data_IF_766306659715
#
_entry.id   IF_766306659715
#
_cell.length_a   1.000
_cell.length_b   1.000
_cell.length_c   1.000
_cell.angle_alpha   90.00
_cell.angle_beta   90.00
_cell.angle_gamma   90.00
#
_symmetry.space_group_name_H-M   'P 1'
#
loop_
_entity.id
_entity.type
_entity.pdbx_description
1 polymer ?
#
# COMPACT_ATOMS: atom_id res chain seq x y z
N UNK A 1 3.31 34.07 28.07
CA UNK A 1 4.04 33.43 27.39
C UNK A 1 3.14 32.06 27.21
N UNK A 2 2.50 31.88 25.97
CA UNK A 2 1.38 30.90 25.37
C UNK A 2 2.39 29.24 24.84
N UNK A 3 1.95 28.21 25.61
CA UNK A 3 2.18 27.00 25.41
C UNK A 3 2.00 26.71 23.52
N UNK A 4 3.77 26.97 22.64
CA UNK A 4 3.41 27.19 21.47
C UNK A 4 3.76 25.41 21.23
N UNK A 5 2.21 24.51 20.82
CA UNK A 5 2.39 23.46 19.61
C UNK A 5 3.70 22.84 19.83
N UNK A 6 3.78 21.65 20.82
CA UNK A 6 4.61 20.94 20.33
C UNK A 6 3.61 19.54 19.09
N UNK A 7 4.85 19.68 17.90
CA UNK A 7 4.41 18.78 16.94
C UNK A 7 3.50 17.30 17.03
N UNK A 8 2.57 17.06 17.75
CA UNK A 8 1.90 15.56 17.91
C UNK A 8 2.41 14.74 17.24
N UNK A 9 3.32 13.84 17.58
CA UNK A 9 4.12 12.88 16.89
C UNK A 9 2.81 12.15 16.13
N UNK A 10 2.89 12.18 15.09
CA UNK A 10 1.92 11.15 13.96
C UNK A 10 2.42 9.91 14.08
N UNK A 11 1.00 9.24 14.54
CA UNK A 11 1.48 7.93 14.99
C UNK A 11 1.51 6.98 12.96
N UNK A 12 3.17 6.23 12.90
CA UNK A 12 3.48 5.86 11.94
C UNK A 12 2.79 4.80 11.89
N UNK A 13 2.54 3.84 10.82
CA UNK A 13 2.30 2.25 11.07
C UNK A 13 3.25 1.30 10.58
N UNK A 14 4.82 2.45 10.49
CA UNK A 14 5.64 1.39 10.16
C UNK A 14 7.52 1.94 10.95
N UNK A 15 8.35 1.10 10.53
CA UNK A 15 9.66 1.57 11.14
C UNK A 15 10.64 1.10 9.87
N UNK A 16 11.32 1.99 9.16
CA UNK A 16 12.01 1.85 8.01
C UNK A 16 13.39 1.69 8.05
N UNK A 17 13.79 0.22 7.71
CA UNK A 17 15.18 -0.69 7.51
C UNK A 17 14.91 -0.72 6.09
N UNK A 18 15.98 0.78 5.39
CA UNK A 18 15.83 0.65 3.94
C UNK A 18 16.93 -0.27 3.88
N UNK A 19 16.35 -1.45 3.06
CA UNK A 19 17.53 -2.34 2.45
C UNK A 19 17.79 -1.96 1.15
N UNK A 20 18.99 -2.38 0.60
CA UNK A 20 19.46 -2.01 -0.94
C UNK A 20 18.02 -2.73 -1.38
N UNK A 21 17.93 -1.89 -3.08
CA UNK A 21 17.14 -2.32 -3.90
C UNK A 21 17.87 -3.06 -4.81
N UNK A 22 17.92 -3.65 -6.13
CA UNK A 22 18.63 -4.50 -7.08
C UNK A 22 17.94 -3.14 -8.29
N UNK A 23 18.75 -3.30 -9.34
CA UNK A 23 18.67 -2.59 -10.40
C UNK A 23 17.43 -3.01 -10.96
N UNK A 24 16.82 -4.33 -11.03
CA UNK A 24 15.59 -4.64 -11.61
C UNK A 24 14.75 -3.93 -11.00
N UNK A 25 14.45 -3.83 -10.04
CA UNK A 25 13.66 -3.09 -8.57
C UNK A 25 13.19 -1.55 -8.68
N UNK A 26 14.44 -1.38 -8.92
CA UNK A 26 15.15 0.38 -9.13
C UNK A 26 13.85 1.14 -10.28
N UNK A 27 14.47 0.01 -11.61
CA UNK A 27 14.12 0.07 -13.31
C UNK A 27 12.49 0.53 -13.37
N UNK A 28 11.99 -1.12 -12.38
CA UNK A 28 10.47 -0.93 -12.37
C UNK A 28 9.67 -0.04 -11.70
N UNK A 29 10.04 0.51 -10.70
CA UNK A 29 9.90 2.15 -10.09
C UNK A 29 10.21 2.96 -11.00
N UNK A 30 10.88 3.62 -11.94
CA UNK A 30 11.31 4.25 -12.61
C UNK A 30 10.33 4.18 -13.60
N UNK A 31 10.17 3.44 -14.58
CA UNK A 31 10.01 3.40 -15.95
C UNK A 31 7.80 2.49 -15.93
N UNK A 32 7.98 2.07 -15.15
CA UNK A 32 6.52 1.43 -14.82
C UNK A 32 4.96 1.85 -13.53
N UNK A 33 6.23 2.89 -12.74
CA UNK A 33 5.20 3.81 -11.91
C UNK A 33 3.77 3.93 -12.50
N UNK A 34 3.98 4.70 -14.35
CA UNK A 34 2.93 5.44 -14.61
C UNK A 34 1.85 4.64 -14.72
N UNK A 35 2.12 2.98 -15.00
CA UNK A 35 0.65 1.84 -14.64
C UNK A 35 0.55 1.59 -13.54
N UNK A 36 1.22 1.10 -13.09
CA UNK A 36 0.82 0.98 -11.57
C UNK A 36 1.12 1.72 -9.93
N UNK A 37 1.44 2.64 -10.16
CA UNK A 37 2.01 3.39 -9.04
C UNK A 37 0.81 4.76 -8.71
N UNK A 38 0.48 5.09 -6.94
CA UNK A 38 -0.54 5.57 -6.53
C UNK A 38 -0.16 6.92 -6.21
N UNK A 39 0.42 8.24 -5.82
CA UNK A 39 0.30 9.36 -5.24
C UNK A 39 -0.46 9.65 -4.26
N UNK A 40 -0.20 10.43 -3.37
CA UNK A 40 -1.08 10.84 -2.16
C UNK A 40 -1.75 12.18 -2.80
N UNK A 41 -0.55 12.95 -3.45
CA UNK A 41 -1.35 14.05 -4.37
C UNK A 41 -2.82 13.62 -5.61
N UNK A 42 -2.73 12.38 -5.21
CA UNK A 42 -4.18 12.49 -6.79
C UNK A 42 -5.40 12.63 -5.54
N UNK A 43 -5.41 12.62 -4.64
CA UNK A 43 -6.79 12.58 -3.31
C UNK A 43 -7.10 11.47 -3.61
N UNK A 44 -8.63 11.48 -3.29
CA UNK A 44 -9.24 10.33 -3.37
C UNK A 44 -9.85 10.17 -5.08
N UNK A 45 -9.28 8.66 -4.57
CA UNK A 45 -9.59 7.92 -5.81
C UNK A 45 -10.77 7.33 -6.19
N UNK A 46 -11.18 7.31 -7.80
CA UNK A 46 -12.31 6.89 -8.43
C UNK A 46 -11.72 5.67 -8.87
N UNK A 47 -12.27 4.27 -8.51
CA UNK A 47 -11.88 3.62 -8.87
C UNK A 47 -12.34 2.49 -10.10
N UNK A 48 -13.78 3.06 -10.80
CA UNK A 48 -13.86 2.56 -11.59
C UNK A 48 -13.34 3.40 -12.90
N UNK A 49 -12.51 4.87 -12.65
CA UNK A 49 -11.68 5.67 -13.68
C UNK A 49 -10.33 4.90 -13.90
N UNK A 50 -9.90 4.44 -12.42
CA UNK A 50 -8.22 3.69 -12.38
C UNK A 50 -8.32 2.42 -13.14
N UNK A 51 -9.56 1.59 -13.20
CA UNK A 51 -9.30 0.20 -13.63
C UNK A 51 -10.24 -0.02 -14.78
N UNK A 52 -11.00 0.98 -15.27
CA UNK A 52 -11.66 0.76 -16.48
C UNK A 52 -12.75 0.08 -16.25
N UNK A 53 -12.72 -0.81 -14.91
CA UNK A 53 -14.01 -1.40 -14.57
C UNK A 53 -15.06 -1.46 -13.31
N UNK A 54 -16.12 -1.55 -12.81
CA UNK A 54 -16.99 -1.96 -11.73
C UNK A 54 -16.28 -3.34 -11.21
N UNK A 55 -15.60 -3.64 -11.23
CA UNK A 55 -15.14 -4.65 -10.47
C UNK A 55 -14.83 -4.71 -8.84
N UNK A 56 -15.05 -5.68 -7.85
CA UNK A 56 -14.74 -5.39 -6.01
C UNK A 56 -13.40 -4.84 -6.17
N UNK A 57 -13.44 -3.93 -5.18
CA UNK A 57 -11.87 -3.51 -5.19
C UNK A 57 -11.02 -3.70 -4.04
N UNK A 58 -10.45 -4.63 -3.43
CA UNK A 58 -9.77 -5.15 -2.58
C UNK A 58 -8.37 -4.36 -2.12
N UNK A 59 -8.07 -3.96 -1.03
CA UNK A 59 -6.90 -3.44 -0.29
C UNK A 59 -6.07 -4.13 0.36
N UNK A 60 -4.83 -4.42 0.31
CA UNK A 60 -4.20 -4.67 1.21
C UNK A 60 -2.97 -4.44 1.63
N UNK A 61 -3.06 -3.99 2.81
CA UNK A 61 -1.94 -3.15 3.86
C UNK A 61 -0.92 -4.19 4.37
N UNK A 62 0.14 -3.39 3.50
CA UNK A 62 2.08 -4.10 4.27
C UNK A 62 2.15 -5.06 3.46
N UNK A 63 1.80 -5.38 1.77
CA UNK A 63 2.13 -6.64 1.13
C UNK A 63 3.51 -7.12 1.49
N UNK A 64 4.73 -6.36 1.54
CA UNK A 64 6.12 -6.26 1.65
C UNK A 64 6.37 -7.13 0.31
N UNK A 65 6.52 -8.06 -0.30
CA UNK A 65 7.12 -8.54 -1.18
C UNK A 65 5.99 -8.97 -2.25
N UNK A 66 5.25 -8.58 -2.18
CA UNK A 66 3.76 -8.50 -2.97
C UNK A 66 3.11 -9.86 -3.30
N UNK A 67 3.90 -11.72 -2.84
CA UNK A 67 3.58 -12.65 -3.63
C UNK A 67 2.65 -12.86 -3.51
N UNK A 68 1.76 -12.49 -2.50
CA UNK A 68 -0.01 -13.19 -2.13
C UNK A 68 -0.47 -12.40 -3.25
N UNK A 69 -0.39 -10.97 -3.11
CA UNK A 69 -1.35 -9.68 -3.97
C UNK A 69 -1.43 -10.40 -5.66
N UNK A 70 -0.26 -10.16 -6.08
CA UNK A 70 -0.05 -10.64 -7.65
C UNK A 70 -0.62 -11.95 -7.42
N UNK A 71 -0.87 -13.45 -6.57
CA UNK A 71 -1.37 -14.60 -6.81
C UNK A 71 -3.02 -14.14 -6.75
N UNK A 72 -3.35 -13.41 -6.42
CA UNK A 72 -4.86 -12.80 -5.64
C UNK A 72 -5.19 -12.26 -6.88
N UNK A 73 -4.45 -10.98 -8.05
CA UNK A 73 -4.94 -10.79 -9.20
C UNK A 73 -4.86 -11.44 -9.89
N UNK A 74 -3.94 -12.85 -9.73
CA UNK A 74 -3.67 -13.42 -11.03
C UNK A 74 -5.35 -14.40 -11.16
N UNK A 75 -5.54 -14.79 -10.39
CA UNK A 75 -6.70 -15.88 -9.77
C UNK A 75 -8.17 -15.39 -9.89
N UNK A 76 -7.92 -14.25 -9.64
CA UNK A 76 -9.57 -13.26 -9.54
C UNK A 76 -9.25 -11.48 -10.56
N UNK A 77 -9.70 -12.24 -12.17
CA UNK A 77 -9.05 -11.38 -12.92
C UNK A 77 -10.39 -9.92 -13.29
N UNK A 78 -11.65 -10.14 -12.70
CA UNK A 78 -12.69 -9.35 -12.55
C UNK A 78 -12.66 -8.84 -11.03
N UNK A 79 -11.65 -8.69 -10.14
CA UNK A 79 -11.41 -8.13 -9.31
C UNK A 79 -10.24 -7.36 -9.02
N UNK A 80 -10.26 -5.92 -8.71
CA UNK A 80 -9.77 -4.71 -8.48
C UNK A 80 -8.55 -4.80 -7.37
N UNK A 81 -7.46 -4.44 -7.25
CA UNK A 81 -6.70 -4.77 -5.91
C UNK A 81 -5.59 -3.07 -6.11
N UNK A 82 -5.44 -2.96 -4.51
CA UNK A 82 -4.89 -2.06 -3.86
C UNK A 82 -3.88 -2.34 -3.08
N UNK A 83 -2.43 -2.37 -3.60
CA UNK A 83 -1.35 -2.40 -2.40
C UNK A 83 -1.03 -1.08 -1.75
N UNK A 84 -0.66 -1.45 -0.17
CA UNK A 84 0.30 -0.50 0.33
C UNK A 84 1.84 -0.98 0.83
N UNK A 85 2.92 -0.43 0.74
CA UNK A 85 3.74 -0.77 1.14
C UNK A 85 5.01 0.52 1.33
N UNK A 86 5.39 0.59 2.52
CA UNK A 86 6.34 1.81 2.44
C UNK A 86 7.80 1.30 2.31
N UNK A 87 8.25 -0.05 2.18
CA UNK A 87 9.07 -0.59 1.76
C UNK A 87 9.45 -0.81 0.53
N UNK A 88 10.48 0.12 -0.24
CA UNK A 88 10.23 0.66 -1.77
C UNK A 88 11.07 -1.12 -2.97
N UNK A 89 12.19 -1.45 -1.76
CA UNK A 89 12.35 -2.83 -2.73
C UNK A 89 11.34 -3.88 -2.60
N UNK A 90 10.20 -3.94 -1.73
CA UNK A 90 8.95 -4.74 -2.09
C UNK A 90 8.20 -4.15 -2.94
N UNK A 91 7.83 -2.97 -3.46
CA UNK A 91 6.92 -1.95 -4.34
C UNK A 91 7.97 -2.21 -5.49
N UNK A 92 9.01 -2.21 -5.61
CA UNK A 92 9.67 -2.65 -7.35
C UNK A 92 9.65 -3.81 -7.35
N UNK A 93 9.60 -4.91 -6.47
CA UNK A 93 9.67 -6.58 -7.34
C UNK A 93 7.92 -6.35 -7.22
N UNK A 94 6.96 -6.15 -6.57
CA UNK A 94 5.82 -6.45 -7.47
C UNK A 94 5.22 -6.02 -8.38
N UNK A 95 6.16 -4.26 -9.14
CA UNK A 95 5.43 -3.97 -9.79
C UNK A 95 6.22 -4.87 -11.02
N UNK A 96 7.65 -4.98 -10.89
CA UNK A 96 8.31 -5.65 -11.96
C UNK A 96 7.44 -7.27 -11.80
N UNK A 97 7.21 -8.18 -11.06
CA UNK A 97 6.67 -9.40 -11.35
C UNK A 97 5.11 -9.53 -11.92
N UNK A 98 4.33 -7.85 -11.54
CA UNK A 98 3.08 -8.15 -12.18
C UNK A 98 3.38 -7.79 -13.88
N UNK A 99 3.97 -7.17 -13.92
CA UNK A 99 4.39 -6.37 -15.29
C UNK A 99 5.15 -8.41 -15.86
N UNK A 100 5.77 -8.87 -15.87
CA UNK A 100 6.14 -10.03 -16.56
C UNK A 100 4.76 -11.17 -15.98
N UNK A 101 3.97 -10.68 -15.49
CA UNK A 101 2.80 -11.69 -15.50
C UNK A 101 1.66 -10.99 -16.56
N UNK A 102 1.95 -9.99 -16.94
CA UNK A 102 0.61 -9.63 -17.54
C UNK A 102 -0.57 -8.81 -16.82
N UNK A 103 0.14 -8.58 -15.66
CA UNK A 103 -1.40 -8.30 -14.72
C UNK A 103 -1.49 -6.90 -14.77
N UNK A 104 -2.70 -6.22 -14.82
CA UNK A 104 -3.12 -5.54 -15.05
C UNK A 104 -4.01 -4.14 -13.53
N UNK A 105 -5.03 -5.50 -13.28
CA UNK A 105 -5.80 -5.14 -11.85
C UNK A 105 -5.17 -5.16 -10.61
N UNK A 106 -3.88 -4.17 -10.41
CA UNK A 106 -3.28 -4.21 -9.58
C UNK A 106 -2.64 -2.49 -9.71
N UNK A 107 -2.90 -1.73 -8.22
CA UNK A 107 -2.12 -0.74 -8.32
C UNK A 107 -1.33 -0.43 -6.89
N UNK A 108 -0.37 0.33 -6.84
CA UNK A 108 0.36 0.61 -5.35
C UNK A 108 0.82 2.20 -4.90
N UNK A 109 0.96 2.03 -3.80
CA UNK A 109 1.10 2.93 -2.90
C UNK A 109 2.74 2.41 -2.57
N UNK A 110 3.31 3.42 -2.73
CA UNK A 110 4.57 3.88 -1.66
C UNK A 110 4.94 4.42 -0.25
N UNK A 111 3.13 4.47 0.19
CA UNK A 111 3.08 5.54 1.30
C UNK A 111 2.73 4.91 2.60
N UNK A 112 2.51 5.93 3.92
CA UNK A 112 1.95 5.23 5.29
C UNK A 112 0.70 5.18 5.22
N UNK A 113 -0.18 4.19 5.44
CA UNK A 113 -1.09 3.23 5.21
C UNK A 113 -2.14 4.15 5.93
N UNK A 114 -2.08 4.28 7.20
CA UNK A 114 -2.97 5.92 7.21
C UNK A 114 -2.86 6.89 6.37
N UNK A 115 -2.07 7.09 6.01
CA UNK A 115 -2.15 8.51 4.64
C UNK A 115 -3.06 7.72 3.83
N UNK A 116 -2.33 7.03 3.42
CA UNK A 116 -3.20 6.62 2.21
C UNK A 116 -5.10 6.25 2.10
N UNK A 117 -5.47 5.59 3.85
CA UNK A 117 -6.39 5.57 3.55
C UNK A 117 -7.18 6.60 4.26
N UNK A 118 -6.75 7.84 4.78
CA UNK A 118 -6.90 9.70 4.82
C UNK A 118 -7.31 10.08 3.87
N UNK A 119 -6.45 9.98 3.04
CA UNK A 119 -6.28 10.72 1.79
C UNK A 119 -7.10 11.04 0.80
N UNK A 120 -7.01 9.14 0.38
CA UNK A 120 -7.23 8.40 -1.32
C UNK A 120 -8.10 7.46 -1.06
N UNK A 121 -8.39 7.15 -0.16
CA UNK A 121 -10.10 5.71 0.50
C UNK A 121 -10.39 6.66 0.13
N UNK A 122 -12.12 6.57 -0.46
CA UNK A 122 -13.61 7.13 -0.05
C UNK A 122 -14.19 5.80 0.78
N UNK A 123 -15.14 6.84 1.72
CA UNK A 123 -15.77 6.11 2.34
C UNK A 123 -16.83 4.64 1.35
N UNK A 124 -16.95 3.39 2.25
CA UNK A 124 -17.80 2.65 1.54
C UNK A 124 -17.21 2.04 0.26
N UNK A 125 -15.86 2.29 -0.19
CA UNK A 125 -15.38 2.03 -1.66
C UNK A 125 -14.72 0.79 -2.29
N UNK A 126 -14.42 -0.12 -0.57
CA UNK A 126 -13.94 -0.85 -0.33
C UNK A 126 -14.31 -2.36 -0.28
N UNK A 127 -14.43 -3.37 -1.24
CA UNK A 127 -15.40 -4.51 -1.20
C UNK A 127 -14.30 -5.65 -0.07
N UNK A 128 -13.06 -5.33 0.36
CA UNK A 128 -11.65 -6.16 0.94
C UNK A 128 -11.22 -5.21 1.70
N UNK A 129 -10.12 -5.62 2.97
CA UNK A 129 -9.56 -5.34 3.52
C UNK A 129 -8.35 -6.26 3.77
N UNK A 130 -7.01 -6.56 3.52
CA UNK A 130 -6.13 -7.50 4.08
C UNK A 130 -5.48 -7.15 4.77
N UNK A 131 -5.19 -7.55 5.54
CA UNK A 131 -3.38 -7.40 6.92
C UNK A 131 -2.54 -8.71 7.24
N UNK A 132 -2.02 -8.92 6.82
CA UNK A 132 -1.50 -10.29 6.73
C UNK A 132 0.07 -10.02 7.76
N UNK A 133 0.35 -10.82 8.32
CA UNK A 133 1.28 -10.26 9.01
C UNK A 133 1.65 -9.14 9.92
N UNK A 134 0.84 -8.31 10.21
CA UNK A 134 1.59 -7.36 10.80
C UNK A 134 2.64 -7.37 11.59
N UNK A 135 3.16 -5.89 11.87
CA UNK A 135 4.63 -6.02 12.59
C UNK A 135 4.13 -6.58 14.24
N UNK A 136 4.22 -7.84 14.77
CA UNK A 136 3.69 -8.12 16.16
C UNK A 136 3.63 -7.02 17.52
N UNK A 137 4.66 -5.88 17.44
CA UNK A 137 5.22 -5.66 18.15
C UNK A 137 5.17 -6.11 19.84
N UNK A 138 6.05 -7.37 20.01
CA UNK A 138 6.27 -8.23 21.03
C UNK A 138 6.64 -7.29 22.45
N UNK A 139 7.21 -5.80 22.69
CA UNK A 139 7.72 -5.43 23.78
C UNK A 139 6.08 -4.24 23.78
N UNK A 140 5.78 -5.05 25.58
CA UNK A 140 4.39 -3.76 25.86
C UNK A 140 4.60 -2.23 25.91
N UNK A 141 5.61 -1.73 25.80
CA UNK A 141 6.21 -0.12 25.06
C UNK A 141 6.02 -0.08 23.49
N UNK A 142 5.58 -1.12 22.88
CA UNK A 142 5.46 -0.86 21.49
C UNK A 142 3.87 -1.16 21.38
N UNK A 143 2.93 -1.45 22.04
CA UNK A 143 1.56 -1.60 22.11
C UNK A 143 1.20 -0.81 21.10
N UNK A 144 1.10 0.52 21.37
CA UNK A 144 0.82 1.62 20.80
C UNK A 144 1.06 1.93 18.90
N UNK A 145 2.31 0.99 18.41
CA UNK A 145 2.35 0.88 17.06
C UNK A 145 1.51 -0.35 16.43
N UNK A 146 1.28 -0.93 17.26
CA UNK A 146 0.20 -1.97 16.09
C UNK A 146 -0.56 -1.10 15.38
N UNK A 147 -0.76 -1.45 13.94
CA UNK A 147 -1.57 -0.85 13.11
C UNK A 147 -3.74 -1.08 13.57
N UNK A 148 -3.97 -2.24 13.94
CA UNK A 148 -4.53 -2.88 14.88
C UNK A 148 -4.95 -2.39 16.40
N UNK A 149 -5.41 -1.14 16.13
CA UNK A 149 -6.37 -0.79 17.61
C UNK A 149 -7.83 -0.74 17.43
N UNK A 150 -8.22 -0.84 18.73
CA UNK A 150 -9.88 -0.70 18.65
C UNK A 150 -10.15 0.86 18.98
N UNK A 151 -9.46 1.61 18.96
CA UNK A 151 -9.44 3.42 19.43
C UNK A 151 -7.88 3.68 19.32
#
# INVERSE_FOLDING_TARGET
MNEMDQPQRRLRSFVRRQGRMTEGQSRAMETLWQDYGLDLRQGLLNSTELFGNDGPVILEIGFGDGVSLLQMAQAAADSNFIGIEVHRPGVGKLINDAHHAGVTNIRVFCEDAIDVLQQCIADNSLDGVQLFFPDPWHKKRHNKRRIVQAE
#
